data_IF_923105380336
#
_entry.id   IF_923105380336
#
_cell.length_a   1.000
_cell.length_b   1.000
_cell.length_c   1.000
_cell.angle_alpha   90.00
_cell.angle_beta   90.00
_cell.angle_gamma   90.00
#
_symmetry.space_group_name_H-M   'P 1'
#
loop_
_entity.id
_entity.type
_entity.pdbx_description
1 polymer ?
#
# COMPACT_ATOMS: atom_id res chain seq x y z
N UNK A 1 4.07 -3.26 41.31
CA UNK A 1 5.20 -3.49 40.80
C UNK A 1 4.91 -3.94 38.83
N UNK A 2 4.02 -4.34 39.10
CA UNK A 2 3.70 -4.92 36.93
C UNK A 2 3.27 -3.12 36.51
N UNK A 3 2.41 -2.64 37.00
CA UNK A 3 1.71 -1.27 36.37
C UNK A 3 3.26 -0.12 36.43
N UNK A 4 3.55 -0.71 37.74
CA UNK A 4 4.78 0.57 37.50
C UNK A 4 6.26 0.22 36.42
N UNK A 5 6.32 -1.08 35.84
CA UNK A 5 7.62 -1.90 34.77
C UNK A 5 6.06 -1.61 33.56
N UNK A 6 5.16 -1.41 33.30
CA UNK A 6 4.57 -0.92 32.25
C UNK A 6 4.48 0.62 32.13
N UNK A 7 4.57 0.86 32.80
CA UNK A 7 5.01 2.68 32.67
C UNK A 7 6.54 3.24 32.37
N UNK A 8 7.21 1.97 33.11
CA UNK A 8 8.41 2.34 32.85
C UNK A 8 8.79 2.09 31.29
N UNK A 9 8.37 1.04 30.32
CA UNK A 9 8.22 0.94 29.04
C UNK A 9 8.05 2.40 28.22
N UNK A 10 6.82 2.89 28.70
CA UNK A 10 6.54 3.95 28.10
C UNK A 10 8.42 5.21 27.91
N UNK A 11 8.77 4.72 28.87
CA UNK A 11 10.44 5.77 28.99
C UNK A 11 11.47 5.30 27.55
N UNK A 12 11.11 4.49 27.03
CA UNK A 12 11.74 3.38 25.90
C UNK A 12 11.95 4.38 24.63
N UNK A 13 10.52 5.15 24.69
CA UNK A 13 9.65 5.91 23.35
C UNK A 13 9.93 7.15 23.75
N UNK A 14 10.70 7.50 24.95
CA UNK A 14 11.11 9.24 25.29
C UNK A 14 9.92 10.09 25.75
N UNK A 15 9.04 8.90 26.45
CA UNK A 15 7.99 9.85 27.04
C UNK A 15 8.47 9.83 28.69
N UNK A 16 8.48 10.83 29.69
CA UNK A 16 7.90 11.18 31.01
C UNK A 16 6.83 10.13 31.19
N UNK A 17 6.92 9.24 32.79
CA UNK A 17 5.60 8.53 33.36
C UNK A 17 4.91 8.69 34.37
N UNK A 18 4.41 8.63 34.91
CA UNK A 18 3.95 8.62 36.00
C UNK A 18 2.81 8.20 36.66
N UNK A 19 2.99 7.03 37.77
CA UNK A 19 1.99 6.47 37.88
C UNK A 19 1.09 6.95 38.51
N UNK A 20 -0.14 7.20 39.18
CA UNK A 20 -1.23 7.52 39.99
C UNK A 20 -2.74 6.97 40.24
N UNK A 21 -2.45 5.67 41.15
CA UNK A 21 -3.13 5.31 41.16
C UNK A 21 -4.16 3.98 40.12
N UNK A 22 -4.50 4.13 39.04
CA UNK A 22 -5.08 3.65 37.91
C UNK A 22 -4.63 4.03 36.70
N UNK A 23 -4.37 5.23 36.88
CA UNK A 23 -3.61 6.24 35.52
C UNK A 23 -2.23 6.15 35.92
N UNK A 24 -1.80 6.58 34.14
CA UNK A 24 -0.41 6.52 33.96
C UNK A 24 -0.39 8.04 33.34
N UNK A 25 0.30 9.02 33.76
CA UNK A 25 0.58 10.31 33.35
C UNK A 25 2.00 10.54 32.19
N UNK A 26 1.60 11.02 31.50
CA UNK A 26 2.46 10.64 30.37
C UNK A 26 2.42 12.15 29.61
N UNK A 27 3.59 12.30 29.90
CA UNK A 27 4.68 13.74 29.01
C UNK A 27 5.30 13.55 27.75
N UNK A 28 5.07 13.78 27.04
CA UNK A 28 5.97 13.97 25.48
C UNK A 28 6.12 14.80 24.51
N UNK A 29 7.72 16.06 24.57
CA UNK A 29 7.46 16.79 24.37
C UNK A 29 6.42 18.00 24.97
N UNK A 30 6.00 18.53 24.42
CA UNK A 30 4.78 19.54 24.60
C UNK A 30 3.58 18.91 24.97
N UNK A 31 3.26 17.79 24.56
CA UNK A 31 2.38 17.15 24.82
C UNK A 31 1.73 16.28 26.18
N UNK A 32 0.53 16.86 26.88
CA UNK A 32 0.72 16.47 28.30
C UNK A 32 -0.76 15.66 28.49
N UNK A 33 -0.28 14.27 29.15
CA UNK A 33 -2.01 13.34 28.87
C UNK A 33 -2.16 12.67 29.87
N UNK A 34 -2.72 11.66 30.29
CA UNK A 34 -2.76 10.44 30.56
C UNK A 34 -3.87 8.76 30.11
N UNK A 35 -3.51 7.79 30.65
CA UNK A 35 -4.15 6.85 29.99
C UNK A 35 -4.75 6.09 31.02
N UNK A 36 -5.64 5.45 31.45
CA UNK A 36 -6.38 5.02 32.27
C UNK A 36 -6.73 3.46 31.66
N UNK A 37 -6.31 2.76 33.02
CA UNK A 37 -6.05 1.51 33.34
C UNK A 37 -7.25 0.30 33.90
N UNK A 38 -8.10 -0.08 33.39
CA UNK A 38 -8.83 -0.77 33.59
C UNK A 38 -8.48 -1.67 34.29
N UNK A 39 -10.17 -3.00 34.85
CA UNK A 39 -9.38 -4.00 35.79
C UNK A 39 -8.85 -5.28 34.69
N UNK A 40 -9.43 -4.71 33.42
CA UNK A 40 -8.91 -6.06 32.00
C UNK A 40 -7.75 -5.76 31.95
N UNK A 41 -6.83 -4.97 31.85
CA UNK A 41 -5.89 -4.20 31.59
C UNK A 41 -4.88 -4.35 32.61
N UNK A 42 -5.03 -4.12 33.54
CA UNK A 42 -4.52 -4.50 35.03
C UNK A 42 -4.16 -5.94 35.58
N UNK A 43 -5.33 -7.00 35.21
CA UNK A 43 -5.15 -8.33 35.56
C UNK A 43 -4.39 -8.75 34.00
N UNK A 44 -4.28 -8.14 32.74
CA UNK A 44 -3.11 -8.56 31.93
C UNK A 44 -1.68 -8.20 32.16
N UNK A 45 -1.74 -6.92 32.01
CA UNK A 45 -0.52 -6.44 32.31
C UNK A 45 0.16 -7.72 33.92
N UNK A 46 -0.52 -7.60 34.75
CA UNK A 46 -0.04 -9.15 35.71
C UNK A 46 0.44 -9.63 35.07
N UNK A 47 -0.26 -10.26 34.46
CA UNK A 47 -0.07 -11.99 33.73
C UNK A 47 1.05 -11.74 32.34
N UNK A 48 1.43 -10.83 31.91
CA UNK A 48 2.07 -10.46 31.07
C UNK A 48 3.53 -10.42 31.42
N UNK A 49 4.08 -9.66 32.44
CA UNK A 49 4.31 -9.37 33.59
C UNK A 49 5.16 -10.08 34.06
N UNK A 50 4.61 -10.93 34.44
CA UNK A 50 4.99 -12.31 35.82
C UNK A 50 5.17 -13.51 34.71
N UNK A 51 4.96 -13.55 33.50
CA UNK A 51 4.44 -14.96 32.76
C UNK A 51 6.23 -14.85 32.44
N UNK A 52 6.84 -15.92 31.94
CA UNK A 52 7.65 -15.76 31.08
C UNK A 52 8.06 -17.02 29.61
N UNK A 53 6.27 -16.65 29.30
CA UNK A 53 5.66 -17.53 28.59
C UNK A 53 5.46 -17.21 27.38
N UNK A 54 5.33 -15.81 26.92
CA UNK A 54 5.40 -15.25 26.33
C UNK A 54 6.27 -15.15 25.03
N UNK A 55 6.56 -15.47 23.60
CA UNK A 55 7.46 -15.02 22.51
C UNK A 55 6.61 -14.12 21.42
N UNK A 56 7.43 -13.49 21.26
CA UNK A 56 6.72 -12.49 20.21
C UNK A 56 8.04 -12.54 18.73
N UNK A 57 7.51 -13.49 17.67
CA UNK A 57 8.62 -13.07 16.62
C UNK A 57 7.98 -11.42 15.64
N UNK A 58 8.96 -10.60 15.74
CA UNK A 58 9.07 -9.84 15.45
C UNK A 58 8.48 -9.52 14.21
N UNK A 59 9.71 -10.73 13.27
CA UNK A 59 9.93 -10.75 11.84
C UNK A 59 8.67 -11.29 11.52
N UNK A 60 7.46 -12.11 11.67
CA UNK A 60 6.98 -13.00 11.37
C UNK A 60 5.75 -12.12 12.09
N UNK A 61 5.56 -11.39 12.42
CA UNK A 61 4.84 -10.76 13.32
C UNK A 61 3.53 -11.37 14.12
N UNK A 62 3.61 -12.87 14.86
CA UNK A 62 3.40 -13.64 15.60
C UNK A 62 3.82 -13.70 17.19
N UNK A 63 2.87 -13.76 18.23
CA UNK A 63 3.45 -14.62 19.63
C UNK A 63 2.46 -16.22 19.69
N UNK A 64 3.41 -16.33 20.05
CA UNK A 64 3.19 -17.77 21.08
C UNK A 64 3.22 -18.01 22.87
N UNK A 65 2.28 -18.83 22.93
CA UNK A 65 2.19 -19.07 24.58
C UNK A 65 2.54 -20.90 24.31
N UNK A 66 1.94 -21.47 25.84
CA UNK A 66 2.86 -22.61 25.87
C UNK A 66 1.32 -23.45 25.34
N UNK A 67 0.03 -23.00 24.67
CA UNK A 67 -1.29 -23.39 24.71
C UNK A 67 -1.57 -23.02 23.05
N UNK A 68 -1.66 -21.77 22.98
CA UNK A 68 -1.43 -20.96 21.84
C UNK A 68 -0.52 -20.48 20.82
N UNK A 69 -0.99 -20.16 19.70
CA UNK A 69 -0.34 -19.11 19.07
C UNK A 69 -1.13 -18.43 17.70
N UNK A 70 -0.73 -16.55 17.68
CA UNK A 70 -1.77 -15.68 17.82
C UNK A 70 -1.11 -15.06 16.38
N UNK A 71 -1.24 -15.46 15.35
CA UNK A 71 -0.77 -14.27 14.19
C UNK A 71 -1.61 -13.18 13.61
N UNK A 72 -0.96 -12.13 13.45
CA UNK A 72 -1.33 -10.92 12.99
C UNK A 72 -2.07 -11.53 11.40
N UNK A 73 -3.21 -10.71 11.38
CA UNK A 73 -4.11 -10.89 9.97
C UNK A 73 -4.16 -9.23 9.52
N UNK A 74 -4.32 -9.64 8.09
CA UNK A 74 -4.83 -8.72 6.80
C UNK A 74 -6.08 -8.48 6.23
N UNK A 75 -7.30 -7.78 6.49
CA UNK A 75 -8.12 -7.76 5.44
C UNK A 75 -7.81 -7.95 3.83
N UNK A 76 -8.03 -8.56 2.97
CA UNK A 76 -7.94 -8.44 1.46
C UNK A 76 -9.18 -7.18 0.85
N UNK A 77 -10.30 -7.92 1.22
CA UNK A 77 -11.68 -7.37 0.76
C UNK A 77 -12.14 -5.84 1.30
N UNK A 78 -12.32 -5.01 0.35
CA UNK A 78 -12.74 -3.79 0.91
C UNK A 78 -14.04 -3.15 1.81
N UNK A 79 -14.32 -4.41 2.22
CA UNK A 79 -16.03 -4.50 3.43
C UNK A 79 -15.74 -4.42 4.66
N UNK A 80 -16.24 -3.27 4.73
CA UNK A 80 -16.51 -2.75 6.13
C UNK A 80 -16.66 -3.42 6.63
N UNK A 81 -16.28 -4.64 8.09
CA UNK A 81 -17.03 -5.39 9.29
C UNK A 81 -16.51 -4.65 10.36
N UNK A 82 -17.97 -4.36 10.82
CA UNK A 82 -17.12 -3.67 12.11
C UNK A 82 -16.04 -4.27 13.74
N UNK A 83 -16.75 -5.48 13.48
CA UNK A 83 -15.67 -6.65 14.26
C UNK A 83 -15.87 -7.61 13.55
N UNK A 84 -15.01 -7.88 13.35
CA UNK A 84 -15.20 -9.95 12.75
C UNK A 84 -15.01 -10.73 14.15
N UNK A 85 -15.42 -11.38 14.64
CA UNK A 85 -15.84 -12.06 16.09
C UNK A 85 -16.01 -13.82 15.01
N UNK A 86 -15.02 -14.71 14.59
CA UNK A 86 -15.79 -16.18 14.05
C UNK A 86 -14.43 -17.21 15.13
N UNK A 87 -15.58 -17.95 15.01
CA UNK A 87 -14.68 -19.12 16.48
C UNK A 87 -15.34 -20.26 15.64
N UNK A 88 -14.09 -21.24 15.04
CA UNK A 88 -13.91 -22.08 14.59
C UNK A 88 -13.60 -23.17 15.81
N UNK A 89 -14.26 -24.67 15.49
CA UNK A 89 -14.48 -25.80 17.05
C UNK A 89 -14.28 -26.90 16.00
N UNK A 90 -13.49 -27.57 16.54
CA UNK A 90 -12.84 -28.97 16.27
C UNK A 90 -13.78 -30.01 17.12
N UNK A 91 -13.85 -31.42 16.47
CA UNK A 91 -13.91 -32.47 17.47
C UNK A 91 -13.01 -32.25 18.62
N UNK A 92 -12.09 -32.43 18.37
CA UNK A 92 -10.84 -33.04 19.35
C UNK A 92 -10.25 -31.32 20.16
N UNK A 93 -11.35 -30.57 20.66
CA UNK A 93 -10.99 -29.88 21.74
C UNK A 93 -9.99 -28.60 20.66
N UNK A 94 -9.54 -28.27 19.55
CA UNK A 94 -9.12 -27.05 19.13
C UNK A 94 -9.87 -26.10 18.57
N UNK A 95 -9.57 -24.53 18.84
CA UNK A 95 -10.29 -23.61 18.59
C UNK A 95 -9.37 -22.79 17.41
N UNK A 96 -10.26 -22.24 16.91
CA UNK A 96 -9.24 -21.03 15.93
C UNK A 96 -10.23 -19.78 15.78
N UNK A 97 -9.97 -19.17 16.28
CA UNK A 97 -10.94 -17.48 16.61
C UNK A 97 -10.18 -16.45 16.09
N UNK A 98 -10.95 -15.93 15.04
CA UNK A 98 -10.87 -14.52 14.52
C UNK A 98 -11.40 -13.21 15.41
N UNK A 99 -10.56 -12.65 15.53
CA UNK A 99 -10.78 -11.45 16.61
C UNK A 99 -9.50 -9.88 16.46
N UNK A 100 -10.10 -8.83 17.10
CA UNK A 100 -8.90 -8.05 17.35
C UNK A 100 -8.02 -9.20 18.36
N UNK A 101 -7.02 -8.39 18.40
CA UNK A 101 -5.41 -8.54 19.15
C UNK A 101 -6.14 -8.93 20.45
N UNK A 102 -5.48 -9.96 21.17
CA UNK A 102 -5.43 -9.82 22.62
C UNK A 102 -4.67 -9.13 23.10
N UNK A 103 -5.41 -8.81 24.52
CA UNK A 103 -4.79 -7.61 25.43
C UNK A 103 -3.16 -7.75 25.79
N UNK A 104 -3.08 -9.80 25.58
CA UNK A 104 -1.52 -9.86 25.86
C UNK A 104 -0.35 -9.79 24.68
N UNK A 105 -1.14 -9.80 23.28
CA UNK A 105 -0.55 -9.34 22.09
C UNK A 105 -0.06 -8.08 22.16
N UNK A 106 -1.21 -7.51 22.60
CA UNK A 106 -0.96 -5.52 22.64
C UNK A 106 0.42 -5.05 23.53
N UNK A 107 0.24 -5.48 24.77
CA UNK A 107 0.94 -5.71 25.58
C UNK A 107 2.32 -5.73 25.05
N UNK A 108 2.26 -7.21 24.72
CA UNK A 108 4.28 -7.76 24.23
C UNK A 108 4.36 -7.23 22.95
N UNK A 109 3.33 -6.29 21.75
CA UNK A 109 4.20 -5.80 21.00
C UNK A 109 4.39 -4.19 21.53
N UNK A 110 4.07 -3.22 22.09
CA UNK A 110 4.16 -2.26 22.70
C UNK A 110 5.69 -2.71 23.24
N UNK A 111 6.05 -3.47 23.88
CA UNK A 111 7.13 -3.73 24.76
C UNK A 111 8.33 -4.15 23.68
N UNK A 112 8.10 -4.56 21.94
CA UNK A 112 8.82 -4.25 21.27
C UNK A 112 9.61 -3.49 20.48
N UNK A 113 10.40 -2.76 19.81
CA UNK A 113 11.18 -1.49 19.00
C UNK A 113 9.92 -1.58 17.98
N UNK A 114 8.79 -2.14 17.73
CA UNK A 114 8.07 -2.01 16.40
C UNK A 114 6.48 -1.40 16.83
N UNK A 115 6.71 -0.93 18.15
CA UNK A 115 5.90 -0.04 18.36
C UNK A 115 6.03 1.23 17.69
N UNK A 116 5.12 1.89 17.02
CA UNK A 116 5.00 2.72 15.92
C UNK A 116 4.13 4.32 16.52
N UNK A 117 5.61 4.40 17.88
CA UNK A 117 4.89 5.78 18.54
C UNK A 117 4.91 6.94 17.92
N UNK A 118 5.00 7.48 16.79
CA UNK A 118 4.78 8.78 15.92
C UNK A 118 3.24 8.34 15.33
N UNK A 119 2.69 7.67 15.65
CA UNK A 119 1.71 6.98 14.66
C UNK A 119 0.43 7.75 16.02
N UNK A 120 1.07 7.21 17.38
CA UNK A 120 -0.01 6.73 18.35
C UNK A 120 -0.02 8.62 18.83
N UNK A 121 1.24 9.18 18.89
CA UNK A 121 1.68 10.87 19.08
C UNK A 121 0.74 11.29 17.83
N UNK A 122 0.65 11.26 16.74
CA UNK A 122 -0.13 12.05 15.47
C UNK A 122 -1.30 12.28 16.15
N UNK A 123 -1.88 10.60 16.62
CA UNK A 123 -3.37 11.01 17.07
C UNK A 123 -3.70 11.62 18.01
N UNK A 124 -2.49 11.32 18.99
CA UNK A 124 -2.86 12.44 20.44
C UNK A 124 -2.73 14.01 20.15
N UNK A 125 -2.07 14.27 19.52
CA UNK A 125 -2.04 15.60 18.93
C UNK A 125 -3.11 16.21 18.18
N UNK A 126 -3.43 15.56 17.29
CA UNK A 126 -4.70 15.51 17.17
C UNK A 126 -5.94 16.12 17.62
N UNK A 127 -5.97 15.17 18.89
CA UNK A 127 -7.20 15.64 20.00
C UNK A 127 -6.43 16.55 20.31
N UNK A 128 -5.25 17.04 20.92
CA UNK A 128 -5.23 18.19 21.28
C UNK A 128 -4.91 19.37 21.29
N UNK A 129 -4.80 19.37 19.64
CA UNK A 129 -5.00 20.87 18.55
C UNK A 129 -6.26 21.49 18.31
N UNK A 130 -7.33 20.62 18.56
CA UNK A 130 -8.79 20.47 18.36
C UNK A 130 -9.57 21.27 19.01
N UNK A 131 -8.50 21.84 20.75
CA UNK A 131 -9.17 22.34 21.75
C UNK A 131 -9.09 23.37 21.57
N UNK A 132 -10.26 23.78 22.04
CA UNK A 132 -10.55 25.34 22.97
C UNK A 132 -9.79 26.23 23.59
N UNK A 133 -9.12 27.09 23.92
CA UNK A 133 -8.62 27.58 24.97
C UNK A 133 -8.50 27.62 26.52
N UNK A 134 -10.14 27.85 26.39
CA UNK A 134 -10.99 27.83 27.36
C UNK A 134 -11.40 25.88 28.07
N UNK A 135 -10.99 25.29 26.80
CA UNK A 135 -10.95 23.62 27.41
C UNK A 135 -9.47 22.96 27.90
N UNK A 136 -8.20 23.79 27.10
CA UNK A 136 -7.11 23.95 27.57
C UNK A 136 -6.70 24.48 28.97
N UNK A 137 -7.45 25.55 29.85
CA UNK A 137 -7.11 25.83 30.82
C UNK A 137 -7.93 25.60 31.90
N UNK A 138 -9.17 24.34 31.68
CA UNK A 138 -9.64 23.68 32.33
C UNK A 138 -9.30 22.58 32.88
N UNK A 139 -9.24 21.79 31.54
CA UNK A 139 -8.73 20.18 31.80
C UNK A 139 -6.92 20.19 31.11
N UNK A 140 -5.92 20.70 31.86
CA UNK A 140 -4.74 20.52 31.15
C UNK A 140 -3.97 18.98 30.70
N UNK A 141 -4.52 18.07 31.86
CA UNK A 141 -4.37 16.87 30.71
C UNK A 141 -5.26 16.35 30.17
N UNK A 142 -5.28 15.26 28.85
CA UNK A 142 -6.32 14.74 28.29
C UNK A 142 -6.64 13.59 28.61
N UNK A 143 -7.74 13.04 28.92
CA UNK A 143 -7.72 11.10 29.20
C UNK A 143 -7.71 10.61 27.62
N UNK A 144 -6.66 9.75 27.57
CA UNK A 144 -6.92 8.83 26.50
C UNK A 144 -7.40 7.48 26.79
N UNK A 145 -8.03 6.45 26.34
CA UNK A 145 -8.69 5.32 26.65
C UNK A 145 -6.84 4.64 26.11
N UNK A 146 -6.77 3.68 27.17
CA UNK A 146 -5.47 2.55 26.52
C UNK A 146 -5.80 1.91 25.33
N UNK A 147 -7.22 1.42 25.10
CA UNK A 147 -7.58 0.29 24.02
C UNK A 147 -7.14 1.61 22.64
N UNK A 148 -7.63 3.16 22.44
CA UNK A 148 -7.12 3.85 21.68
C UNK A 148 -5.38 4.37 21.49
N UNK A 149 -4.65 4.55 22.74
CA UNK A 149 -3.66 4.95 22.39
C UNK A 149 -2.82 3.61 21.78
N UNK A 150 -2.80 2.38 21.86
CA UNK A 150 -2.50 1.36 21.55
C UNK A 150 -2.84 1.41 20.11
N UNK A 151 -2.12 0.85 19.21
CA UNK A 151 -2.43 -0.20 17.81
C UNK A 151 -3.18 -1.29 18.00
N UNK A 152 -4.42 -1.51 17.24
CA UNK A 152 -5.17 -2.45 17.59
C UNK A 152 -5.33 -3.49 15.97
N UNK A 153 -4.76 -4.61 15.88
CA UNK A 153 -4.95 -5.26 14.33
C UNK A 153 -5.69 -6.19 14.87
N UNK A 154 -6.17 -7.13 13.43
CA UNK A 154 -6.70 -8.10 13.60
C UNK A 154 -6.21 -9.21 13.80
N UNK A 155 -6.04 -10.57 14.33
CA UNK A 155 -5.51 -11.46 14.73
C UNK A 155 -6.37 -12.51 14.42
N UNK A 156 -5.35 -14.01 14.25
CA UNK A 156 -5.84 -15.08 14.31
C UNK A 156 -5.50 -16.22 15.70
N UNK A 157 -6.23 -16.95 16.27
CA UNK A 157 -5.21 -17.27 17.75
C UNK A 157 -5.73 -18.70 17.44
N UNK A 158 -4.94 -19.88 17.18
CA UNK A 158 -5.13 -21.01 17.25
C UNK A 158 -5.01 -21.70 19.15
N UNK A 159 -5.69 -22.45 19.62
CA UNK A 159 -5.78 -23.00 20.87
C UNK A 159 -6.08 -24.60 20.75
N UNK A 160 -5.14 -25.20 21.91
CA UNK A 160 -5.13 -26.44 21.69
C UNK A 160 -4.77 -26.56 23.53
N UNK A 161 -5.88 -27.59 23.47
CA UNK A 161 -5.48 -28.44 25.02
C UNK A 161 -4.66 -29.21 25.07
N UNK A 162 -3.96 -29.68 23.91
CA UNK A 162 -2.83 -30.63 23.47
C UNK A 162 -1.46 -30.10 24.06
N UNK A 163 -0.65 -30.77 24.84
CA UNK A 163 0.57 -30.51 25.05
C UNK A 163 1.34 -31.02 23.77
N UNK A 164 1.57 -29.80 22.85
CA UNK A 164 3.05 -29.38 22.15
C UNK A 164 4.29 -29.29 22.05
N UNK A 165 5.01 -29.50 21.23
CA UNK A 165 6.16 -28.64 21.46
C UNK A 165 5.85 -27.55 20.48
N UNK A 166 6.88 -26.33 20.55
CA UNK A 166 6.59 -25.05 20.17
C UNK A 166 6.33 -24.96 18.62
N UNK A 167 7.63 -25.86 17.89
CA UNK A 167 7.42 -25.70 16.53
C UNK A 167 6.32 -26.26 15.71
N UNK A 168 5.69 -27.90 16.90
CA UNK A 168 4.48 -28.29 16.32
C UNK A 168 2.94 -27.36 16.69
N UNK A 169 3.00 -26.39 17.58
CA UNK A 169 1.98 -25.62 17.46
C UNK A 169 1.85 -24.76 16.71
N UNK A 170 3.17 -24.08 16.66
CA UNK A 170 2.81 -22.70 15.22
C UNK A 170 2.57 -23.51 13.89
N UNK A 171 3.18 -24.74 13.43
CA UNK A 171 3.07 -25.50 12.53
C UNK A 171 1.32 -26.04 12.14
N UNK A 172 0.93 -26.70 13.35
CA UNK A 172 -0.42 -26.64 13.09
C UNK A 172 -1.11 -25.27 12.96
N UNK A 173 -0.71 -24.61 13.71
CA UNK A 173 -1.80 -23.59 14.26
C UNK A 173 -1.84 -22.07 12.99
N UNK A 174 -0.57 -22.38 12.17
CA UNK A 174 -0.66 -21.68 10.80
C UNK A 174 -1.48 -23.03 9.97
N UNK A 175 -1.36 -24.07 9.77
CA UNK A 175 -2.34 -24.88 9.21
C UNK A 175 -3.75 -24.63 8.73
N UNK A 176 -4.38 -24.73 10.27
CA UNK A 176 -5.42 -24.69 10.52
C UNK A 176 -6.10 -23.14 10.15
N UNK A 177 -5.14 -22.10 10.54
CA UNK A 177 -5.28 -20.58 10.62
C UNK A 177 -5.85 -20.34 9.11
N UNK A 178 -5.01 -20.86 7.99
CA UNK A 178 -5.26 -20.77 6.69
C UNK A 178 -6.18 -21.55 6.56
N UNK A 179 -7.03 -22.55 6.65
CA UNK A 179 -7.73 -23.72 6.79
C UNK A 179 -9.37 -22.73 7.07
N UNK A 180 -9.34 -22.38 8.05
CA UNK A 180 -9.96 -21.27 8.43
C UNK A 180 -10.69 -19.67 7.29
N UNK A 181 -9.75 -19.13 7.07
CA UNK A 181 -9.10 -18.19 6.82
C UNK A 181 -9.75 -18.37 4.83
N UNK A 182 -9.63 -19.83 4.59
CA UNK A 182 -9.92 -20.18 3.37
C UNK A 182 -11.50 -20.61 3.39
N UNK A 183 -12.00 -20.68 4.70
CA UNK A 183 -12.98 -21.07 4.73
C UNK A 183 -14.67 -19.97 4.63
N UNK A 184 -13.81 -18.90 5.21
CA UNK A 184 -14.36 -17.19 5.48
C UNK A 184 -14.41 -16.72 3.83
N UNK A 185 -13.52 -17.04 3.25
CA UNK A 185 -13.10 -16.61 1.77
C UNK A 185 -14.07 -17.34 1.15
N UNK A 186 -14.32 -18.68 1.04
CA UNK A 186 -15.86 -19.30 0.15
C UNK A 186 -17.25 -19.29 0.81
N UNK A 187 -17.18 -18.91 2.38
CA UNK A 187 -18.43 -19.12 2.86
C UNK A 187 -19.06 -17.82 3.36
N UNK A 188 -18.42 -17.02 3.82
CA UNK A 188 -18.70 -15.72 4.08
C UNK A 188 -18.07 -14.21 3.14
N UNK A 189 -17.63 -14.41 2.17
CA UNK A 189 -17.00 -13.69 1.04
C UNK A 189 -15.97 -12.98 1.75
N UNK A 190 -15.46 -13.05 3.09
CA UNK A 190 -14.34 -12.53 3.64
C UNK A 190 -12.92 -13.18 3.57
N UNK A 191 -11.92 -12.62 2.84
CA UNK A 191 -10.71 -12.17 2.50
C UNK A 191 -10.01 -11.94 3.26
N UNK A 192 -9.02 -12.81 4.01
CA UNK A 192 -8.06 -12.60 4.98
C UNK A 192 -6.91 -13.63 4.59
N UNK A 193 -5.78 -12.75 5.20
CA UNK A 193 -4.83 -13.56 4.77
C UNK A 193 -3.42 -13.39 6.21
N UNK A 194 -2.51 -14.14 6.09
CA UNK A 194 -1.78 -13.83 7.56
C UNK A 194 -0.80 -13.10 7.38
N UNK A 195 -0.20 -12.00 8.09
CA UNK A 195 0.76 -11.10 7.87
C UNK A 195 2.10 -11.83 7.55
N UNK A 196 2.65 -12.50 7.84
CA UNK A 196 3.64 -13.01 7.62
C UNK A 196 3.89 -13.81 5.86
N UNK A 197 2.45 -14.02 5.66
CA UNK A 197 2.75 -14.37 3.87
C UNK A 197 2.64 -13.05 3.06
N UNK A 198 2.76 -12.10 3.63
CA UNK A 198 2.38 -10.74 2.86
C UNK A 198 3.64 -10.44 3.13
N UNK A 199 4.96 -10.75 1.78
CA UNK A 199 6.04 -9.89 1.67
C UNK A 199 6.81 -8.68 1.40
N UNK A 200 5.93 -8.25 0.45
CA UNK A 200 6.21 -7.08 0.39
C UNK A 200 6.14 -5.82 1.50
N UNK A 201 6.81 -4.78 1.53
CA UNK A 201 7.04 -3.45 2.74
C UNK A 201 5.58 -3.13 3.07
N UNK A 202 4.53 -3.84 2.80
CA UNK A 202 3.09 -3.66 3.12
C UNK A 202 2.47 -3.24 2.04
N UNK A 203 0.60 -3.18 2.26
CA UNK A 203 -0.30 -3.27 0.91
C UNK A 203 0.20 -1.60 0.42
N UNK A 204 -0.28 -1.05 -0.72
CA UNK A 204 -0.04 0.43 -1.35
C UNK A 204 -1.46 0.67 -0.24
N UNK A 205 -0.76 1.49 0.78
CA UNK A 205 -1.75 2.20 1.94
C UNK A 205 -1.79 3.68 1.18
N UNK A 206 -2.28 4.19 0.30
CA UNK A 206 -2.63 5.62 -0.37
C UNK A 206 -2.38 6.38 1.41
N UNK A 207 -1.33 7.24 1.87
CA UNK A 207 -1.88 7.60 3.46
C UNK A 207 -2.60 9.10 2.39
N UNK A 208 -3.57 9.42 2.90
CA UNK A 208 -3.61 10.99 2.68
C UNK A 208 -2.56 11.90 3.41
N UNK A 209 -2.40 12.67 2.26
CA UNK A 209 -1.43 13.94 2.59
C UNK A 209 -2.27 15.08 3.28
N UNK A 210 -2.68 14.89 4.68
CA UNK A 210 -3.69 15.68 5.23
C UNK A 210 -3.29 17.20 5.07
N UNK A 211 -4.14 17.82 4.04
CA UNK A 211 -3.76 19.14 3.84
C UNK A 211 -4.50 20.07 4.68
N UNK A 212 -4.39 21.06 5.61
CA UNK A 212 -5.31 21.94 6.12
C UNK A 212 -6.58 22.82 5.11
N UNK A 213 -6.28 22.58 3.61
CA UNK A 213 -6.91 23.46 2.71
C UNK A 213 -8.46 23.13 2.70
N UNK A 214 -9.34 23.79 2.40
CA UNK A 214 -10.20 24.26 2.53
C UNK A 214 -10.82 23.27 1.03
N UNK A 215 -11.56 22.22 1.15
CA UNK A 215 -12.20 21.25 -0.05
C UNK A 215 -13.03 22.38 -0.83
N UNK A 216 -12.66 22.70 -1.84
CA UNK A 216 -12.97 23.28 -2.65
C UNK A 216 -14.23 22.45 -4.13
N UNK A 217 -14.78 22.65 -4.25
CA UNK A 217 -15.24 22.43 -5.90
C UNK A 217 -14.10 22.75 -7.02
N UNK A 218 -13.87 21.52 -7.72
CA UNK A 218 -13.43 21.80 -8.92
C UNK A 218 -13.99 22.79 -10.05
N UNK A 219 -13.16 23.33 -10.56
CA UNK A 219 -13.69 24.26 -11.78
C UNK A 219 -13.79 23.34 -13.44
N UNK A 220 -12.61 22.17 -13.41
CA UNK A 220 -12.66 21.39 -14.33
C UNK A 220 -13.32 20.03 -14.28
N UNK A 221 -13.84 19.82 -15.44
CA UNK A 221 -14.91 18.92 -15.22
C UNK A 221 -13.66 17.55 -16.43
N UNK A 222 -13.90 16.47 -15.66
CA UNK A 222 -12.88 15.10 -16.12
C UNK A 222 -13.85 14.12 -16.49
N UNK A 223 -13.39 13.40 -17.86
CA UNK A 223 -13.84 12.75 -18.00
C UNK A 223 -14.01 11.24 -17.10
N UNK A 224 -15.07 10.74 -17.33
CA UNK A 224 -15.73 9.38 -16.07
C UNK A 224 -15.07 8.19 -16.39
N UNK A 225 -15.06 7.85 -16.96
CA UNK A 225 -14.22 6.57 -17.81
C UNK A 225 -12.50 6.71 -16.97
N UNK A 226 -12.00 7.78 -17.15
CA UNK A 226 -10.67 7.99 -16.76
C UNK A 226 -10.31 8.04 -15.00
N UNK A 227 -11.41 8.47 -14.84
CA UNK A 227 -11.89 8.88 -13.10
C UNK A 227 -12.07 7.47 -12.33
N UNK A 228 -13.13 6.69 -12.96
CA UNK A 228 -13.09 5.15 -12.60
C UNK A 228 -12.00 4.88 -12.57
N UNK A 229 -11.41 4.42 -13.60
CA UNK A 229 -9.63 4.05 -13.39
C UNK A 229 -8.93 4.55 -12.53
N UNK A 230 -8.91 5.65 -12.70
CA UNK A 230 -8.17 6.57 -11.67
C UNK A 230 -8.36 5.64 -10.10
N UNK A 231 -9.78 6.01 -10.17
CA UNK A 231 -10.57 6.23 -8.32
C UNK A 231 -10.19 4.44 -7.93
N UNK A 232 -10.23 3.57 -8.78
CA UNK A 232 -10.30 1.95 -8.85
C UNK A 232 -8.65 2.15 -8.14
N UNK A 233 -7.48 2.91 -9.09
CA UNK A 233 -5.94 2.77 -8.80
C UNK A 233 -5.91 2.98 -7.60
N UNK A 234 -6.36 4.29 -7.22
CA UNK A 234 -6.16 4.91 -6.07
C UNK A 234 -6.87 4.41 -4.92
N UNK A 235 -7.82 3.50 -5.11
CA UNK A 235 -8.36 3.09 -3.99
C UNK A 235 -7.78 1.10 -3.31
N UNK A 236 -7.05 0.62 -4.17
CA UNK A 236 -6.93 -0.61 -4.65
C UNK A 236 -5.30 -0.86 -3.40
N UNK A 237 -5.45 -1.78 -2.64
CA UNK A 237 -4.37 -2.04 -2.10
C UNK A 237 -3.57 -3.22 -2.53
N UNK A 238 -3.66 -3.89 -3.54
CA UNK A 238 -3.00 -4.42 -4.32
C UNK A 238 -1.86 -3.88 -5.36
N UNK A 239 -0.41 -3.74 -5.75
CA UNK A 239 -0.08 -2.73 -6.55
C UNK A 239 -0.10 -3.30 -7.92
N UNK A 240 -0.42 -4.06 -7.98
CA UNK A 240 -0.79 -5.22 -9.66
C UNK A 240 -2.16 -4.22 -9.78
N UNK A 241 -2.95 -4.70 -9.21
CA UNK A 241 -4.07 -3.93 -9.76
C UNK A 241 -4.21 -2.32 -9.58
N UNK A 242 -3.49 -1.22 -8.93
CA UNK A 242 -3.23 -0.37 -9.13
C UNK A 242 -2.38 0.12 -10.08
N UNK A 243 -1.20 -0.80 -10.30
CA UNK A 243 -0.62 -0.21 -11.76
C UNK A 243 -1.42 -0.76 -12.81
N UNK A 244 -1.76 -1.65 -12.98
CA UNK A 244 -2.73 -1.73 -14.58
C UNK A 244 -3.97 -0.61 -14.30
N UNK A 245 -5.09 -0.22 -13.44
CA UNK A 245 -5.89 0.82 -13.17
C UNK A 245 -5.04 2.44 -13.56
N UNK A 246 -3.69 2.18 -13.36
CA UNK A 246 -3.58 3.70 -13.75
C UNK A 246 -2.78 3.39 -14.99
N UNK A 247 -2.10 2.12 -15.70
CA UNK A 247 -2.06 2.40 -16.95
C UNK A 247 -3.09 2.13 -18.31
N UNK A 248 -4.29 1.95 -17.77
CA UNK A 248 -5.64 1.85 -18.41
C UNK A 248 -6.04 3.52 -18.41
N UNK A 249 -5.87 4.25 -17.78
CA UNK A 249 -5.97 6.02 -17.99
C UNK A 249 -5.02 6.12 -19.13
N UNK A 250 -3.88 5.63 -19.43
CA UNK A 250 -3.18 5.94 -20.75
C UNK A 250 -3.38 4.98 -21.93
N UNK A 251 -3.77 3.64 -21.76
CA UNK A 251 -4.48 2.75 -23.12
C UNK A 251 -5.24 3.46 -23.06
N UNK A 252 -6.54 3.90 -22.44
CA UNK A 252 -7.86 4.62 -22.92
C UNK A 252 -7.23 5.34 -24.50
N UNK A 253 -6.16 6.11 -23.84
CA UNK A 253 -5.92 7.44 -25.50
C UNK A 253 -5.08 6.91 -26.30
N UNK A 254 -4.81 4.99 -26.95
CA UNK A 254 -3.72 4.97 -27.36
C UNK A 254 -4.73 5.07 -29.24
N UNK A 255 -5.45 4.69 -28.90
CA UNK A 255 -6.14 4.94 -30.55
C UNK A 255 -6.43 6.06 -30.51
N UNK A 256 -6.95 7.31 -30.18
CA UNK A 256 -7.59 8.52 -30.19
C UNK A 256 -6.19 9.07 -30.66
N UNK A 257 -4.89 9.06 -29.54
CA UNK A 257 -3.62 9.63 -30.04
C UNK A 257 -2.96 9.55 -31.09
N UNK A 258 -2.93 8.08 -31.61
CA UNK A 258 -2.54 7.70 -32.94
C UNK A 258 -3.46 8.08 -34.10
N UNK A 259 -4.38 8.29 -33.77
CA UNK A 259 -5.50 8.68 -35.21
C UNK A 259 -5.48 10.70 -35.26
N UNK A 260 -5.58 11.08 -34.50
CA UNK A 260 -5.20 12.34 -34.11
C UNK A 260 -3.89 12.80 -34.69
N UNK A 261 -2.33 11.72 -34.61
CA UNK A 261 -1.16 11.86 -35.13
C UNK A 261 -1.51 11.72 -36.32
N UNK A 262 -2.26 10.89 -37.25
CA UNK A 262 -2.46 10.35 -38.39
C UNK A 262 -3.14 11.17 -39.22
N UNK A 263 -3.55 11.80 -38.69
CA UNK A 263 -5.21 13.01 -39.40
C UNK A 263 -4.05 14.31 -39.55
N UNK A 264 -3.48 14.41 -38.36
CA UNK A 264 -2.53 15.87 -38.47
C UNK A 264 -1.52 15.75 -39.36
N UNK A 265 -0.93 14.46 -39.82
CA UNK A 265 0.14 14.29 -40.84
C UNK A 265 -0.29 14.54 -42.39
N UNK A 266 -1.79 13.66 -42.37
CA UNK A 266 -2.34 13.38 -43.84
C UNK A 266 -2.52 14.85 -43.98
N UNK A 267 -3.06 15.74 -43.12
CA UNK A 267 -3.89 17.16 -43.41
C UNK A 267 -2.35 17.67 -43.42
N UNK A 268 -1.38 17.77 -42.83
CA UNK A 268 -0.27 19.02 -43.33
C UNK A 268 0.58 18.38 -45.34
N UNK A 269 0.29 17.24 -45.26
CA UNK A 269 0.42 16.84 -46.74
C UNK A 269 -0.30 17.42 -47.76
N UNK A 270 -1.59 16.97 -47.36
CA UNK A 270 -3.25 17.26 -48.43
C UNK A 270 -2.64 18.79 -48.55
N UNK A 271 -2.42 20.03 -47.50
CA UNK A 271 -2.58 20.79 -47.48
C UNK A 271 -0.81 21.73 -47.70
N UNK A 272 -0.23 21.03 -48.36
CA UNK A 272 1.47 22.04 -48.63
C UNK A 272 0.88 22.24 -50.09
N UNK A 273 1.52 23.38 -50.62
CA UNK A 273 0.88 23.89 -51.72
C UNK A 273 1.32 23.23 -53.01
N UNK A 274 3.28 22.32 -52.67
CA UNK A 274 3.22 21.04 -53.71
C UNK A 274 2.46 19.98 -53.67
N UNK A 275 1.29 19.87 -53.02
CA UNK A 275 0.73 18.78 -53.17
C UNK A 275 -0.13 18.81 -54.33
N UNK A 276 -0.31 17.94 -55.17
CA UNK A 276 -1.34 17.54 -56.46
C UNK A 276 -2.01 16.06 -56.71
N UNK A 277 -2.76 15.63 -57.24
CA UNK A 277 -3.28 14.03 -57.19
C UNK A 277 -2.43 13.54 -58.16
N UNK A 278 -1.11 13.52 -58.06
CA UNK A 278 0.17 12.73 -58.87
C UNK A 278 0.21 11.96 -58.11
N UNK A 279 0.31 10.66 -59.39
CA UNK A 279 0.98 8.83 -58.86
C UNK A 279 1.68 8.73 -57.47
N UNK A 280 2.53 10.24 -57.83
CA UNK A 280 3.77 9.93 -56.14
C UNK A 280 3.32 10.41 -55.69
N UNK A 281 2.46 11.56 -54.75
CA UNK A 281 1.97 12.30 -54.01
C UNK A 281 0.61 11.73 -53.86
N UNK A 282 0.29 10.52 -54.28
CA UNK A 282 -0.82 9.47 -53.80
C UNK A 282 0.13 8.70 -53.08
N UNK A 283 1.36 8.22 -53.31
CA UNK A 283 2.07 7.27 -52.96
C UNK A 283 2.57 7.50 -51.57
N UNK A 284 3.21 8.96 -51.93
CA UNK A 284 3.79 8.91 -50.11
C UNK A 284 2.72 9.32 -49.35
N UNK A 285 1.49 9.52 -49.42
CA UNK A 285 0.37 9.52 -48.68
C UNK A 285 0.01 8.20 -48.31
N UNK A 286 -0.56 6.85 -49.02
CA UNK A 286 -0.25 5.51 -49.01
C UNK A 286 0.95 5.24 -47.88
N UNK A 287 1.85 5.94 -48.01
CA UNK A 287 2.84 4.95 -47.44
C UNK A 287 2.95 5.18 -45.85
N UNK A 288 2.67 6.42 -45.72
CA UNK A 288 2.32 7.08 -44.55
C UNK A 288 1.14 6.45 -43.25
N UNK A 289 0.36 6.37 -44.18
CA UNK A 289 -1.02 5.22 -43.94
C UNK A 289 -0.32 3.80 -43.56
N UNK A 290 0.48 2.98 -44.80
CA UNK A 290 0.85 1.85 -44.18
C UNK A 290 2.00 1.85 -43.39
N UNK A 291 2.56 2.95 -42.83
CA UNK A 291 3.68 3.20 -41.95
C UNK A 291 3.10 3.39 -40.30
N UNK A 292 1.73 4.10 -40.52
CA UNK A 292 1.19 4.13 -39.36
C UNK A 292 0.49 2.71 -38.84
N UNK A 293 -0.03 1.86 -39.85
CA UNK A 293 -0.48 0.86 -39.43
C UNK A 293 0.47 -0.48 -38.76
N UNK A 294 1.65 -0.17 -39.63
CA UNK A 294 3.09 -1.51 -39.21
C UNK A 294 3.12 -0.68 -37.47
N UNK A 295 2.88 0.47 -36.96
CA UNK A 295 3.05 1.50 -35.52
C UNK A 295 2.14 1.42 -34.81
N UNK A 296 1.44 0.87 -34.42
CA UNK A 296 0.72 0.50 -33.85
C UNK A 296 0.67 -0.90 -32.82
N UNK A 297 1.85 -1.26 -32.65
CA UNK A 297 2.84 -1.58 -31.06
C UNK A 297 2.51 -0.79 -30.53
N UNK A 298 1.84 -1.48 -28.93
CA UNK A 298 1.14 -0.96 -27.85
C UNK A 298 2.31 0.21 -27.13
N UNK A 299 4.10 0.07 -27.51
CA UNK A 299 5.08 0.64 -26.76
C UNK A 299 5.03 1.43 -27.39
N UNK A 300 4.59 1.91 -28.97
CA UNK A 300 4.97 2.70 -30.13
C UNK A 300 3.51 3.81 -29.58
N UNK A 301 2.79 3.11 -28.85
CA UNK A 301 1.32 3.90 -29.11
C UNK A 301 1.73 4.57 -27.18
N UNK A 302 1.85 3.94 -26.39
CA UNK A 302 2.20 4.29 -24.64
C UNK A 302 3.11 5.68 -25.16
N UNK A 303 4.20 5.65 -26.29
CA UNK A 303 5.49 6.73 -26.27
C UNK A 303 4.41 8.10 -26.94
N UNK A 304 3.52 7.30 -28.17
CA UNK A 304 2.54 8.30 -28.39
C UNK A 304 1.71 9.36 -27.33
N UNK A 305 1.52 9.04 -26.74
CA UNK A 305 0.47 9.35 -25.40
C UNK A 305 1.72 10.17 -24.68
N UNK A 306 2.74 9.39 -23.94
CA UNK A 306 3.27 10.24 -23.09
C UNK A 306 3.85 11.44 -23.06
N UNK A 307 4.11 11.61 -25.20
CA UNK A 307 4.40 12.51 -26.37
C UNK A 307 4.00 13.33 -25.49
N UNK A 308 2.34 13.20 -26.13
CA UNK A 308 1.56 14.22 -25.90
C UNK A 308 0.74 15.11 -25.14
N UNK A 309 0.62 14.02 -24.13
CA UNK A 309 0.33 14.79 -22.31
C UNK A 309 1.41 15.24 -21.48
N UNK A 310 2.81 14.80 -21.68
CA UNK A 310 3.76 15.38 -20.61
C UNK A 310 4.94 15.74 -21.19
N UNK A 311 5.41 16.52 -20.79
CA UNK A 311 6.35 17.63 -20.93
C UNK A 311 7.84 16.90 -20.67
N UNK A 312 8.46 16.48 -21.15
CA UNK A 312 10.24 15.30 -21.07
C UNK A 312 11.01 15.99 -20.42
N UNK A 313 11.02 17.40 -19.67
CA UNK A 313 11.45 18.07 -18.85
C UNK A 313 10.63 17.90 -17.21
N UNK A 314 10.02 18.28 -17.29
CA UNK A 314 8.95 17.46 -16.28
C UNK A 314 9.24 16.13 -15.97
N UNK A 315 8.84 15.49 -16.57
CA UNK A 315 9.66 13.70 -16.43
C UNK A 315 10.34 13.48 -15.67
N UNK A 316 11.52 14.04 -16.83
CA UNK A 316 13.15 14.20 -15.54
C UNK A 316 12.82 14.87 -14.57
N UNK A 317 12.62 15.96 -14.22
CA UNK A 317 12.64 16.13 -13.04
C UNK A 317 11.69 15.35 -11.75
N UNK A 318 10.34 15.35 -11.99
CA UNK A 318 9.65 14.38 -11.23
C UNK A 318 10.73 12.81 -10.97
N UNK A 319 11.11 12.19 -12.07
CA UNK A 319 11.47 10.86 -11.84
C UNK A 319 13.43 11.38 -11.03
N UNK A 320 13.82 12.20 -11.09
CA UNK A 320 14.74 12.95 -10.23
C UNK A 320 14.75 13.29 -8.80
N UNK A 321 13.36 14.09 -8.74
CA UNK A 321 12.87 14.14 -7.31
C UNK A 321 12.51 12.90 -6.29
N UNK A 322 12.15 12.05 -7.05
CA UNK A 322 11.59 10.68 -6.78
C UNK A 322 12.86 9.59 -6.20
N UNK A 323 14.17 9.74 -6.77
CA UNK A 323 15.35 9.24 -6.41
C UNK A 323 15.74 9.80 -5.28
N UNK A 324 15.58 11.20 -5.19
CA UNK A 324 16.41 11.99 -4.05
C UNK A 324 15.42 11.74 -3.14
N UNK A 325 14.18 11.45 -3.12
CA UNK A 325 13.21 11.27 -1.43
C UNK A 325 13.57 9.48 -0.78
N UNK A 326 14.18 8.74 -2.09
CA UNK A 326 14.11 7.60 -1.99
C UNK A 326 15.78 7.23 -1.48
N UNK A 327 16.99 8.23 -1.72
CA UNK A 327 18.19 8.49 -1.63
C UNK A 327 18.89 7.27 -2.30
N UNK A 328 18.34 6.86 -3.30
CA UNK A 328 19.12 5.82 -4.58
C UNK A 328 18.65 6.26 -5.78
N UNK A 329 19.42 5.88 -6.20
CA UNK A 329 19.28 6.23 -7.91
C UNK A 329 18.70 5.12 -8.55
N UNK A 330 16.89 4.46 -8.07
CA UNK A 330 16.66 3.07 -8.63
C UNK A 330 16.10 3.27 -9.97
N UNK A 331 15.83 4.78 -10.75
CA UNK A 331 15.53 4.46 -11.90
C UNK A 331 16.55 4.37 -13.20
N UNK A 332 16.98 5.71 -12.66
CA UNK A 332 18.57 5.98 -13.63
C UNK A 332 19.08 4.79 -13.80
N UNK A 333 19.89 4.14 -12.67
CA UNK A 333 20.80 3.35 -12.91
C UNK A 333 20.50 1.92 -11.69
N UNK A 334 19.13 1.44 -12.08
CA UNK A 334 18.83 0.58 -11.34
C UNK A 334 19.69 -0.36 -11.18
N UNK A 335 19.91 -1.01 -9.65
CA UNK A 335 20.43 -2.25 -9.43
C UNK A 335 20.09 -3.37 -9.99
N UNK A 336 18.62 -4.03 -9.19
CA UNK A 336 18.12 -5.07 -10.10
C UNK A 336 17.42 -4.85 -10.81
N UNK A 337 17.22 -6.21 -11.27
CA UNK A 337 16.23 -6.15 -12.69
C UNK A 337 14.87 -5.96 -12.41
N UNK A 338 14.37 -5.71 -13.28
CA UNK A 338 12.89 -5.47 -13.58
C UNK A 338 12.30 -6.93 -14.36
N UNK A 339 11.79 -7.66 -13.55
CA UNK A 339 11.03 -9.21 -14.32
C UNK A 339 12.11 -9.35 -14.92
N UNK A 340 13.66 -10.27 -15.01
CA UNK A 340 14.91 -10.50 -15.61
C UNK A 340 15.33 -9.53 -16.53
N UNK A 341 14.96 -8.05 -16.45
CA UNK A 341 15.49 -7.19 -17.53
C UNK A 341 15.92 -6.16 -16.84
N UNK A 342 17.12 -5.46 -17.20
CA UNK A 342 17.49 -4.34 -16.69
C UNK A 342 17.49 -3.53 -18.12
N UNK A 343 16.34 -2.31 -17.50
CA UNK A 343 16.19 -0.99 -18.07
C UNK A 343 16.12 -0.18 -17.27
N UNK A 344 17.34 0.50 -17.68
CA UNK A 344 17.24 1.86 -17.07
C UNK A 344 16.90 3.16 -17.93
N UNK A 345 16.48 4.09 -17.15
CA UNK A 345 15.94 5.26 -17.35
C UNK A 345 16.64 6.25 -17.69
N UNK A 346 17.29 6.68 -18.90
CA UNK A 346 17.82 7.37 -19.30
C UNK A 346 17.70 9.04 -19.11
N UNK A 347 18.11 9.67 -18.01
CA UNK A 347 17.23 11.10 -17.74
C UNK A 347 18.09 12.08 -18.67
N UNK A 348 17.27 11.91 -20.25
CA UNK A 348 18.14 12.67 -20.97
C UNK A 348 17.08 13.41 -22.17
N UNK A 349 16.85 14.79 -22.68
CA UNK A 349 15.79 14.86 -23.62
C UNK A 349 16.08 13.52 -24.43
N UNK A 350 14.80 13.62 -25.22
CA UNK A 350 14.89 12.53 -26.54
C UNK A 350 14.57 10.99 -26.13
N UNK A 351 15.30 10.32 -24.43
CA UNK A 351 15.49 9.40 -24.15
C UNK A 351 14.53 9.06 -23.19
N UNK A 352 14.11 9.93 -22.24
CA UNK A 352 13.27 9.55 -21.02
C UNK A 352 12.00 8.93 -21.41
N UNK A 353 11.31 9.66 -22.54
CA UNK A 353 9.94 9.08 -22.80
C UNK A 353 9.96 7.80 -23.44
N UNK A 354 10.89 7.29 -24.00
CA UNK A 354 11.28 6.03 -24.79
C UNK A 354 11.37 4.72 -23.64
N UNK A 355 12.45 5.39 -23.06
CA UNK A 355 12.88 4.38 -21.90
C UNK A 355 11.50 3.93 -20.55
N UNK A 356 10.86 5.25 -20.16
CA UNK A 356 9.87 5.23 -19.72
C UNK A 356 8.53 3.95 -20.12
N UNK A 357 8.48 4.07 -21.71
CA UNK A 357 7.67 3.55 -22.30
C UNK A 357 7.89 2.12 -22.33
N UNK A 358 8.95 1.83 -22.06
CA UNK A 358 9.38 0.11 -22.32
C UNK A 358 9.44 -0.29 -21.16
N UNK A 359 9.25 0.43 -19.90
CA UNK A 359 9.69 -0.41 -18.39
C UNK A 359 8.26 -0.20 -18.17
N UNK A 360 7.35 0.41 -18.63
CA UNK A 360 6.18 0.53 -18.15
C UNK A 360 5.58 -0.77 -18.96
N UNK A 361 5.79 -0.68 -20.18
CA UNK A 361 4.94 -1.69 -20.86
C UNK A 361 5.30 -3.43 -20.52
N UNK A 362 6.97 -3.26 -20.15
CA UNK A 362 7.43 -4.36 -19.28
C UNK A 362 6.69 -4.93 -18.21
N UNK A 363 6.54 -3.96 -17.82
CA UNK A 363 6.04 -4.40 -15.74
C UNK A 363 4.66 -4.86 -16.40
N UNK A 364 3.73 -4.36 -16.91
CA UNK A 364 2.37 -4.36 -17.30
C UNK A 364 2.01 -5.84 -18.05
N UNK A 365 3.10 -6.21 -18.76
CA UNK A 365 3.38 -7.61 -19.46
C UNK A 365 3.58 -8.66 -18.31
N UNK A 366 4.57 -8.59 -17.44
CA UNK A 366 4.40 -9.28 -16.43
C UNK A 366 3.52 -9.34 -15.14
N UNK A 367 2.76 -8.46 -15.33
CA UNK A 367 1.27 -8.75 -14.51
C UNK A 367 0.19 -9.71 -14.96
N UNK A 368 0.19 -9.24 -16.42
CA UNK A 368 -0.64 -9.70 -17.58
C UNK A 368 -0.60 -11.22 -17.97
N UNK A 369 0.60 -11.72 -18.40
CA UNK A 369 0.71 -12.94 -18.42
C UNK A 369 1.36 -13.79 -17.26
N UNK A 370 0.69 -15.06 -17.21
CA UNK A 370 0.91 -16.13 -16.39
C UNK A 370 1.95 -16.41 -16.91
N UNK A 371 3.56 -16.70 -15.93
CA UNK A 371 4.23 -17.64 -16.37
C UNK A 371 3.92 -19.05 -15.99
N UNK A 372 3.89 -20.16 -16.35
CA UNK A 372 4.17 -21.18 -16.64
C UNK A 372 4.92 -21.83 -14.76
N UNK A 373 4.85 -22.82 -14.39
CA UNK A 373 5.67 -23.20 -13.36
C UNK A 373 7.29 -23.25 -12.74
N UNK A 374 7.84 -22.59 -13.98
CA UNK A 374 8.84 -22.85 -14.26
C UNK A 374 9.49 -21.62 -14.89
N UNK A 375 9.33 -20.09 -15.28
CA UNK A 375 9.06 -18.59 -15.70
C UNK A 375 9.14 -18.11 -14.07
N UNK A 376 8.38 -18.43 -13.02
CA UNK A 376 8.21 -17.44 -12.00
C UNK A 376 8.77 -16.32 -11.50
N UNK A 377 10.05 -16.08 -12.30
CA UNK A 377 11.40 -14.79 -12.00
C UNK A 377 10.78 -14.11 -12.68
N UNK A 378 10.14 -14.41 -14.01
CA UNK A 378 9.83 -12.98 -14.76
C UNK A 378 8.41 -12.44 -14.39
N UNK A 379 7.45 -12.81 -13.66
CA UNK A 379 5.81 -12.80 -13.62
C UNK A 379 5.98 -12.55 -11.76
N UNK A 380 4.39 -11.59 -11.91
CA UNK A 380 3.93 -11.21 -10.79
C UNK A 380 3.37 -12.22 -9.86
N UNK A 381 4.09 -12.93 -8.69
CA UNK A 381 3.42 -13.75 -7.91
C UNK A 381 2.88 -12.97 -6.12
N UNK A 382 1.36 -13.32 -6.28
CA UNK A 382 0.96 -12.24 -5.20
C UNK A 382 1.35 -12.29 -4.13
N UNK A 383 1.42 -11.45 -2.98
CA UNK A 383 1.86 -11.56 -1.73
C UNK A 383 3.50 -12.15 -1.94
N UNK A 384 4.55 -11.64 -2.95
CA UNK A 384 5.60 -12.28 -3.23
C UNK A 384 6.44 -10.76 -2.91
N UNK A 385 7.79 -11.39 -2.84
CA UNK A 385 8.54 -10.11 -3.46
C UNK A 385 8.97 -9.39 -4.46
N UNK A 386 8.26 -10.14 -5.81
CA UNK A 386 8.05 -9.16 -6.88
C UNK A 386 7.34 -8.13 -7.35
N UNK A 387 6.21 -7.95 -5.86
CA UNK A 387 5.27 -6.78 -5.86
C UNK A 387 5.95 -5.56 -5.31
N UNK A 388 7.09 -5.56 -4.53
CA UNK A 388 8.08 -4.67 -4.27
C UNK A 388 8.71 -4.10 -5.78
N UNK A 389 9.12 -4.76 -6.97
CA UNK A 389 9.21 -3.94 -7.98
C UNK A 389 7.99 -3.12 -8.33
N UNK A 390 7.02 -4.10 -8.77
CA UNK A 390 5.78 -3.20 -9.03
C UNK A 390 5.22 -1.76 -7.81
N UNK A 391 5.05 -1.67 -6.84
CA UNK A 391 5.35 -1.02 -5.71
C UNK A 391 6.50 0.40 -6.55
N UNK A 392 7.66 0.67 -6.46
CA UNK A 392 8.50 1.13 -6.93
C UNK A 392 8.18 1.64 -8.22
N UNK A 393 7.47 1.20 -8.85
CA UNK A 393 6.73 1.82 -10.07
C UNK A 393 5.49 2.63 -10.16
N UNK A 394 4.83 2.17 -9.54
CA UNK A 394 3.61 3.13 -9.44
C UNK A 394 3.42 4.47 -9.17
N UNK A 395 4.36 4.92 -8.85
CA UNK A 395 4.35 6.58 -8.28
C UNK A 395 4.70 7.38 -9.97
N UNK A 396 5.47 6.47 -10.91
CA UNK A 396 5.55 6.94 -12.28
C UNK A 396 4.19 6.68 -13.15
N UNK A 397 3.65 5.40 -12.79
CA UNK A 397 2.42 5.27 -13.91
C UNK A 397 1.54 6.32 -13.81
N UNK A 398 1.51 6.62 -11.70
CA UNK A 398 0.32 7.67 -11.26
C UNK A 398 0.77 8.51 -11.93
N UNK A 399 1.95 9.02 -11.97
CA UNK A 399 2.16 10.87 -12.56
C UNK A 399 1.67 10.74 -13.88
N UNK A 400 2.31 9.88 -14.95
CA UNK A 400 1.71 9.76 -16.23
C UNK A 400 0.24 9.89 -16.18
N UNK A 401 -0.69 8.70 -15.33
CA UNK A 401 -2.21 9.11 -15.64
C UNK A 401 -2.66 10.60 -15.34
N UNK A 402 -1.93 10.76 -14.25
CA UNK A 402 -2.47 12.22 -13.22
C UNK A 402 -2.84 13.38 -14.72
N UNK A 403 -1.03 13.22 -15.29
CA UNK A 403 -1.28 14.44 -16.95
C UNK A 403 -2.06 13.57 -17.83
N UNK A 404 -2.14 12.83 -17.75
CA UNK A 404 -3.57 12.76 -19.08
C UNK A 404 -4.75 13.10 -18.65
N UNK A 405 -5.17 13.03 -17.22
CA UNK A 405 -6.58 13.27 -16.82
C UNK A 405 -6.33 15.02 -16.95
N UNK A 406 -5.88 15.23 -16.45
CA UNK A 406 -5.58 16.85 -16.17
C UNK A 406 -5.89 17.61 -17.38
N UNK A 407 -5.00 16.95 -18.70
CA UNK A 407 -4.79 17.48 -20.09
C UNK A 407 -6.16 17.32 -20.60
N UNK A 408 -7.06 16.38 -20.37
CA UNK A 408 -8.52 16.09 -20.78
C UNK A 408 -9.70 16.75 -19.84
N UNK A 409 -9.35 17.45 -19.17
CA UNK A 409 -9.98 18.41 -18.20
C UNK A 409 -10.74 19.58 -18.75
N UNK A 410 -11.76 19.68 -19.41
CA UNK A 410 -12.67 20.65 -19.52
C UNK A 410 -13.14 21.84 -18.72
#
# INVERSE_FOLDING_TARGET
>A
MSIKKFAEDFERFGFKSEVDGNKINLDYEELQFYIEIDEAWEKTIKKVYRAKQYDIDSDSKFQVSNSSVEFQIFKLTPSYVYKPLYEFKSEKSDIVILSDMSLEYQINLFRTDEFNVERAINRVRRRLEGRSERAIKRMPRLRFRTEIFFLNFKTITFKTKRKLSREKLIEEGRAKSKSCLFSLAVNENECWELRETIKGKGFYIPLSDETDEDLKIPKAIFEDDLVGFYKIAKSSLFPSQAFLSYYHVLEYNFLRVSDEELFNRTKSIINSPSFNSNYDNVNKLLAVLKKHERNLDETSMLKRVITKFIDEEELINFIRELENKLTEKVYSKPKDEVFGERIPLKLEEGHTIGNTAKVIKHIRNSLVHSSDKYTREECVVPFSESETIVTRYIPIVKYLAEKVIYANGK
#
